data_IF_764561140320
#
_entry.id   IF_764561140320
#
_cell.length_a   1.000
_cell.length_b   1.000
_cell.length_c   1.000
_cell.angle_alpha   90.00
_cell.angle_beta   90.00
_cell.angle_gamma   90.00
#
_symmetry.space_group_name_H-M   'P 1'
#
loop_
_entity.id
_entity.type
_entity.pdbx_description
1 polymer ?
#
# COMPACT_ATOMS: atom_id res chain seq x y z
N UNK A 1 24.81 -4.03 6.24
CA UNK A 1 23.77 -3.27 6.26
C UNK A 1 22.27 -3.94 4.75
N UNK A 2 20.87 -4.30 5.42
CA UNK A 2 20.42 -5.10 4.24
C UNK A 2 19.95 -3.98 4.04
N UNK A 3 20.69 -3.55 2.57
CA UNK A 3 20.04 -2.84 1.56
C UNK A 3 18.94 -3.99 0.44
N UNK A 4 18.50 -3.36 -0.23
CA UNK A 4 17.18 -3.74 -0.90
C UNK A 4 18.43 -4.56 -1.96
N UNK A 5 19.50 -3.80 -2.71
CA UNK A 5 20.53 -4.04 -3.75
C UNK A 5 20.84 -4.93 -3.80
N UNK A 6 21.49 -5.62 -2.07
CA UNK A 6 21.83 -6.68 -1.78
C UNK A 6 21.55 -7.98 -2.23
N UNK A 7 19.93 -7.69 -1.48
CA UNK A 7 18.91 -8.61 -1.73
C UNK A 7 18.80 -9.24 -3.18
N UNK A 8 18.61 -8.16 -3.89
CA UNK A 8 18.26 -8.29 -5.19
C UNK A 8 19.41 -9.23 -6.15
N UNK A 9 20.78 -9.14 -5.08
CA UNK A 9 22.14 -9.47 -6.07
C UNK A 9 22.00 -11.56 -5.67
N UNK A 10 21.38 -11.71 -4.45
CA UNK A 10 20.57 -12.82 -4.04
C UNK A 10 19.91 -13.60 -4.50
N UNK A 11 18.49 -13.31 -4.56
CA UNK A 11 17.57 -13.30 -5.05
C UNK A 11 16.47 -13.01 -5.44
N UNK A 12 15.66 -13.74 -6.44
CA UNK A 12 14.57 -12.77 -6.78
C UNK A 12 13.37 -12.49 -5.60
N UNK A 13 13.36 -10.51 -5.28
CA UNK A 13 12.30 -11.05 -4.81
C UNK A 13 10.79 -10.23 -5.21
N UNK A 14 10.10 -10.68 -4.20
CA UNK A 14 8.52 -10.48 -4.92
C UNK A 14 8.04 -9.29 -4.73
N UNK A 15 7.14 -8.62 -5.69
CA UNK A 15 6.36 -7.30 -5.37
C UNK A 15 4.88 -8.20 -4.92
N UNK A 16 3.99 -7.17 -4.44
CA UNK A 16 3.19 -7.74 -4.07
C UNK A 16 2.42 -7.21 -5.08
N UNK A 17 0.12 -7.74 -5.24
CA UNK A 17 -0.36 -7.78 -6.24
C UNK A 17 -1.28 -6.47 -5.85
N UNK A 18 -2.71 -6.19 -6.51
CA UNK A 18 -3.27 -5.29 -7.27
C UNK A 18 -3.83 -5.23 -6.10
N UNK A 19 -3.91 -3.87 -5.43
CA UNK A 19 -4.47 -3.30 -4.34
C UNK A 19 -6.18 -2.90 -4.79
N UNK A 20 -6.37 -2.50 -6.00
CA UNK A 20 -7.47 -2.14 -6.34
C UNK A 20 -8.39 -3.31 -6.45
N UNK A 21 -8.10 -4.07 -7.47
CA UNK A 21 -9.22 -5.24 -7.10
C UNK A 21 -9.12 -5.98 -5.80
N UNK A 22 -8.63 -6.33 -5.41
CA UNK A 22 -8.99 -6.28 -3.35
C UNK A 22 -9.82 -5.51 -2.89
N UNK A 23 -9.63 -4.20 -2.62
CA UNK A 23 -10.51 -3.59 -2.30
C UNK A 23 -11.78 -3.37 -3.07
N UNK A 24 -11.98 -3.63 -4.15
CA UNK A 24 -13.20 -4.22 -5.21
C UNK A 24 -14.41 -4.81 -3.86
N UNK A 25 -13.23 -5.82 -3.60
CA UNK A 25 -14.21 -7.39 -3.26
C UNK A 25 -14.36 -6.76 -1.64
N UNK A 26 -13.90 -5.61 -1.27
CA UNK A 26 -14.50 -5.41 0.33
C UNK A 26 -15.42 -4.08 -0.40
N UNK A 27 -15.75 -3.91 -1.49
CA UNK A 27 -16.87 -2.48 -1.32
C UNK A 27 -16.55 -1.61 -1.94
N UNK A 28 -15.04 -1.66 -2.67
CA UNK A 28 -14.44 0.02 -2.86
C UNK A 28 -14.75 0.42 -4.55
N UNK A 29 -15.97 1.81 -4.05
CA UNK A 29 -16.57 2.17 -5.42
C UNK A 29 -15.98 3.82 -5.41
N UNK A 30 -15.20 3.54 -6.42
CA UNK A 30 -14.77 5.21 -6.95
C UNK A 30 -13.49 5.51 -6.05
N UNK A 31 -13.43 6.04 -5.11
CA UNK A 31 -11.69 6.72 -5.07
C UNK A 31 -10.84 5.58 -3.87
N UNK A 32 -10.26 5.03 -4.38
CA UNK A 32 -9.47 4.35 -3.39
C UNK A 32 -9.04 4.88 -2.04
N UNK A 33 -8.02 5.94 -2.40
CA UNK A 33 -7.09 6.84 -1.33
C UNK A 33 -7.76 6.81 -0.40
N UNK A 34 -9.47 7.20 -0.38
CA UNK A 34 -10.47 7.44 0.64
C UNK A 34 -10.40 6.46 1.57
N UNK A 35 -10.26 5.17 1.32
CA UNK A 35 -9.83 3.91 2.17
C UNK A 35 -8.94 4.09 3.25
N UNK A 36 -7.70 5.04 2.96
CA UNK A 36 -6.80 5.02 4.33
C UNK A 36 -7.49 5.47 5.12
N UNK A 37 -8.23 6.03 5.10
CA UNK A 37 -9.01 7.26 6.16
C UNK A 37 -10.17 6.48 6.60
N UNK A 38 -11.07 6.04 5.89
CA UNK A 38 -12.59 4.96 6.35
C UNK A 38 -12.55 3.88 6.31
N UNK A 39 -11.68 3.36 5.88
CA UNK A 39 -11.24 2.10 6.30
C UNK A 39 -9.57 1.54 6.71
N UNK A 40 -9.28 2.13 7.02
CA UNK A 40 -7.34 1.99 7.15
C UNK A 40 -6.82 0.18 7.80
N UNK A 41 -8.28 -0.26 8.59
CA UNK A 41 -7.60 -1.72 8.97
C UNK A 41 -8.15 -2.95 7.38
N UNK A 42 -8.73 -2.49 6.63
CA UNK A 42 -9.26 -3.10 5.18
C UNK A 42 -7.92 -3.10 5.07
N UNK A 43 -7.51 -1.78 4.42
CA UNK A 43 -6.28 -1.42 3.57
C UNK A 43 -5.21 -2.20 4.39
N UNK A 44 -5.21 -2.14 5.78
CA UNK A 44 -3.86 -3.38 6.51
C UNK A 44 -3.74 -5.04 6.27
N UNK A 45 -4.72 -5.23 6.19
CA UNK A 45 -5.45 -6.77 6.01
C UNK A 45 -4.81 -7.13 5.07
N UNK A 46 -5.11 -6.36 3.93
CA UNK A 46 -4.38 -6.61 2.20
C UNK A 46 -3.37 -6.91 1.84
N UNK A 47 -2.69 -5.56 2.98
CA UNK A 47 -1.15 -5.90 2.63
C UNK A 47 -0.40 -6.41 3.36
N UNK A 48 -0.94 -7.25 4.66
CA UNK A 48 -1.11 -8.21 5.66
C UNK A 48 -1.12 -9.48 4.93
N UNK A 49 -2.08 -9.57 3.80
CA UNK A 49 -2.19 -10.82 3.13
C UNK A 49 -1.38 -10.94 2.10
N UNK A 50 -0.77 -10.06 1.43
CA UNK A 50 0.49 -10.25 0.65
C UNK A 50 1.46 -10.50 1.28
N UNK A 51 2.16 -9.81 2.44
CA UNK A 51 3.02 -10.37 3.21
C UNK A 51 3.08 -11.95 3.42
N UNK A 52 2.21 -12.44 3.85
CA UNK A 52 1.83 -13.57 4.14
C UNK A 52 2.17 -14.70 2.91
N UNK A 53 0.89 -14.17 2.30
CA UNK A 53 1.37 -15.32 0.62
C UNK A 53 2.91 -14.81 0.41
N UNK A 54 3.70 -14.08 0.86
CA UNK A 54 5.15 -13.86 0.29
C UNK A 54 5.93 -12.75 -0.31
N UNK A 55 5.31 -11.95 -0.54
CA UNK A 55 5.41 -10.71 -1.08
C UNK A 55 6.67 -10.22 -0.17
N UNK A 56 7.94 -9.90 -0.64
CA UNK A 56 9.26 -9.05 -0.32
C UNK A 56 9.06 -7.70 0.10
N UNK A 57 8.15 -7.34 -1.01
CA UNK A 57 8.27 -5.42 -1.01
C UNK A 57 6.59 -5.40 -1.28
N UNK A 58 5.64 -4.24 -0.45
CA UNK A 58 4.32 -4.12 -0.64
C UNK A 58 4.66 -2.54 -1.24
N UNK A 59 3.47 -2.30 -2.03
CA UNK A 59 3.32 -1.06 -2.85
C UNK A 59 2.21 -0.26 -1.53
N UNK A 60 2.47 0.87 -0.94
CA UNK A 60 1.15 1.65 -0.71
C UNK A 60 0.06 2.04 -1.56
N UNK A 61 -1.25 2.10 -0.97
CA UNK A 61 -2.62 2.37 -1.38
C UNK A 61 -2.74 4.36 -2.03
N UNK A 62 -1.76 4.10 -2.98
CA UNK A 62 -1.83 5.59 -3.23
C UNK A 62 -1.36 6.25 -4.62
N UNK A 63 -1.70 5.21 -5.28
CA UNK A 63 -1.51 5.19 -6.70
C UNK A 63 -2.05 6.38 -7.41
N UNK A 64 -3.31 7.02 -7.02
CA UNK A 64 -4.19 8.00 -7.09
C UNK A 64 -3.90 9.35 -6.28
N UNK A 65 -2.70 8.99 -5.25
CA UNK A 65 -2.37 10.43 -4.36
C UNK A 65 -1.97 11.53 -5.10
N UNK A 66 -2.37 12.13 -5.89
CA UNK A 66 -1.66 13.36 -6.60
C UNK A 66 -2.57 14.59 -6.85
N UNK A 67 -2.63 15.78 -6.67
CA UNK A 67 -3.44 16.48 -6.52
C UNK A 67 -4.33 16.36 -8.03
N UNK A 68 -3.81 16.03 -9.21
CA UNK A 68 -4.58 15.91 -10.45
C UNK A 68 -5.37 14.68 -10.55
N UNK A 69 -5.45 13.81 -10.00
CA UNK A 69 -6.44 12.44 -10.08
C UNK A 69 -7.59 12.85 -8.87
N UNK A 70 -6.68 13.90 -7.72
CA UNK A 70 -7.98 13.76 -6.21
C UNK A 70 -8.55 14.90 -6.88
N UNK A 71 -8.90 15.85 -7.61
CA UNK A 71 -9.49 16.72 -8.46
C UNK A 71 -10.93 16.34 -8.76
N UNK A 72 -10.61 14.98 -9.60
CA UNK A 72 -11.86 14.15 -9.68
C UNK A 72 -13.09 14.04 -8.72
N UNK A 73 -12.07 13.54 -7.56
CA UNK A 73 -13.08 13.56 -6.23
C UNK A 73 -13.39 14.48 -5.38
N UNK A 74 -13.07 16.04 -5.68
CA UNK A 74 -13.13 16.93 -4.91
C UNK A 74 -11.60 17.06 -4.04
N UNK A 75 -10.70 16.13 -3.83
CA UNK A 75 -10.04 15.76 -2.70
C UNK A 75 -8.31 16.57 -3.07
N UNK A 76 -8.11 17.23 -4.03
CA UNK A 76 -6.67 17.85 -4.61
C UNK A 76 -5.74 18.37 -3.17
N UNK A 77 -6.51 19.18 -2.61
CA UNK A 77 -5.73 19.54 -1.13
C UNK A 77 -5.59 18.75 -0.22
N UNK A 78 -6.35 17.05 -0.34
CA UNK A 78 -5.68 16.27 0.43
C UNK A 78 -4.56 15.04 -0.18
N UNK A 79 -4.36 15.03 -0.82
CA UNK A 79 -3.70 14.11 -1.83
C UNK A 79 -2.16 13.99 -0.71
N UNK A 80 -1.17 14.83 -0.40
CA UNK A 80 -0.53 14.71 0.19
C UNK A 80 -0.64 13.81 1.62
N UNK A 81 -1.98 14.53 1.97
CA UNK A 81 -2.46 13.58 3.68
C UNK A 81 -2.57 11.84 3.15
N UNK A 82 -3.27 11.74 2.01
CA UNK A 82 -3.45 10.28 1.56
C UNK A 82 -2.16 9.55 1.18
N UNK A 83 -1.49 10.09 0.64
CA UNK A 83 -0.08 9.54 0.32
C UNK A 83 0.90 9.35 1.15
N UNK A 84 0.72 9.91 2.55
CA UNK A 84 1.26 9.73 4.26
C UNK A 84 0.45 9.21 4.75
N UNK A 85 -0.99 9.30 5.03
CA UNK A 85 -1.42 8.02 5.42
C UNK A 85 -1.11 6.06 4.91
N UNK A 86 -1.07 6.55 3.46
CA UNK A 86 -1.29 5.25 2.64
C UNK A 86 0.25 4.59 3.24
N UNK A 87 1.15 5.45 3.07
CA UNK A 87 2.48 4.99 3.74
C UNK A 87 2.48 4.51 5.23
N UNK A 88 1.70 4.98 5.49
CA UNK A 88 2.24 4.63 7.53
C UNK A 88 1.51 3.30 7.25
N UNK A 89 0.51 3.29 6.64
CA UNK A 89 -0.41 1.55 7.13
C UNK A 89 0.65 0.44 6.18
N UNK A 90 1.12 0.82 5.08
CA UNK A 90 1.97 -0.23 4.55
C UNK A 90 3.35 -0.59 5.71
N UNK A 91 3.98 0.72 5.78
CA UNK A 91 5.04 0.58 6.68
C UNK A 91 4.14 0.01 8.13
N UNK A 92 3.66 0.10 8.76
CA UNK A 92 3.27 -0.73 10.16
C UNK A 92 3.10 -1.89 9.53
N UNK A 93 2.26 -2.55 8.23
CA UNK A 93 1.82 -4.15 8.23
C UNK A 93 3.66 -4.24 8.22
N UNK A 94 4.45 -3.84 7.15
CA UNK A 94 5.87 -4.52 6.96
C UNK A 94 6.79 -4.40 8.11
N UNK A 95 6.10 -3.68 9.19
CA UNK A 95 6.92 -3.48 10.17
C UNK A 95 6.79 -4.79 11.59
N UNK A 96 5.16 -4.63 11.05
CA UNK A 96 4.60 -5.56 11.80
C UNK A 96 5.46 -7.62 11.45
N UNK A 97 5.74 -7.10 10.02
CA UNK A 97 5.83 -8.86 9.51
C UNK A 97 7.20 -9.55 10.59
N UNK A 98 7.40 -10.72 10.49
CA UNK A 98 8.66 -11.73 10.64
C UNK A 98 9.62 -11.56 10.66
N UNK A 99 9.74 -11.11 9.11
CA UNK A 99 10.39 -10.70 7.99
C UNK A 99 10.82 -9.40 7.64
N UNK A 100 12.36 -9.07 6.89
CA UNK A 100 12.06 -7.38 6.13
C UNK A 100 11.12 -7.94 4.87
N UNK A 101 10.37 -6.76 5.10
CA UNK A 101 9.55 -6.63 4.21
C UNK A 101 9.69 -4.83 3.78
N UNK A 102 9.66 -5.00 2.33
CA UNK A 102 10.42 -3.27 1.97
C UNK A 102 9.12 -2.62 1.57
N UNK A 103 8.79 -1.06 1.90
CA UNK A 103 7.96 -0.57 1.41
C UNK A 103 8.25 0.50 0.50
#
# INVERSE_FOLDING_TARGET
>A
MDDIRTALYERILILDGAMGTMLQRHGLSGNSEEFNFTRPETVSAIHKAYIDAGADIIETNSFSANRISQSEYGCSGRAREMALQAARLARSAADAARRKVWV
#
